data_IF_446060681343
#
_entry.id   IF_446060681343
#
_cell.length_a   1.000
_cell.length_b   1.000
_cell.length_c   1.000
_cell.angle_alpha   90.00
_cell.angle_beta   90.00
_cell.angle_gamma   90.00
#
_symmetry.space_group_name_H-M   'P 1'
#
loop_
_entity.id
_entity.type
_entity.pdbx_description
1 polymer ?
#
# COMPACT_ATOMS: atom_id res chain seq x y z
N UNK A 1 -13.21 -23.68 -1.84
CA UNK A 1 -11.40 -23.29 -2.02
C UNK A 1 -11.46 -21.50 -2.49
N UNK A 2 -11.56 -21.82 -3.96
CA UNK A 2 -11.29 -20.37 -4.66
C UNK A 2 -11.86 -19.17 -4.31
N UNK A 3 -13.02 -19.29 -3.71
CA UNK A 3 -13.79 -18.17 -3.41
C UNK A 3 -13.61 -17.61 -2.23
N UNK A 4 -12.77 -18.32 -1.19
CA UNK A 4 -12.02 -18.23 0.41
C UNK A 4 -10.97 -17.14 0.23
N UNK A 5 -10.02 -17.94 -1.26
CA UNK A 5 -8.89 -17.13 -1.52
C UNK A 5 -9.09 -15.86 -2.53
N UNK A 6 -10.08 -15.99 -2.59
CA UNK A 6 -10.62 -14.13 -3.82
C UNK A 6 -10.65 -13.30 -2.56
N UNK A 7 -11.62 -13.78 -1.58
CA UNK A 7 -12.04 -12.89 -0.03
C UNK A 7 -11.08 -12.65 0.60
N UNK A 8 -9.70 -13.65 0.65
CA UNK A 8 -8.55 -13.32 1.37
C UNK A 8 -7.82 -12.46 0.30
N UNK A 9 -7.53 -12.50 -0.82
CA UNK A 9 -7.08 -11.32 -1.78
C UNK A 9 -7.36 -10.10 -1.88
N UNK A 10 -8.79 -9.77 -1.67
CA UNK A 10 -9.21 -8.86 -1.47
C UNK A 10 -9.20 -7.53 0.03
N UNK A 11 -9.37 -8.63 1.12
CA UNK A 11 -9.28 -8.17 2.25
C UNK A 11 -7.91 -7.53 2.31
N UNK A 12 -6.69 -8.60 1.90
CA UNK A 12 -5.34 -8.63 1.97
C UNK A 12 -5.13 -7.03 1.31
N UNK A 13 -5.74 -6.64 -0.42
CA UNK A 13 -5.63 -5.66 -0.75
C UNK A 13 -5.98 -4.43 -0.26
N UNK A 14 -7.39 -4.47 0.40
CA UNK A 14 -7.71 -3.50 1.58
C UNK A 14 -6.64 -2.86 2.70
N UNK A 15 -5.81 -3.83 3.02
CA UNK A 15 -5.00 -3.60 4.03
C UNK A 15 -3.38 -2.98 3.38
N UNK A 16 -3.22 -3.33 2.62
CA UNK A 16 -2.34 -2.80 1.62
C UNK A 16 -2.85 -1.17 1.19
N UNK A 17 -3.62 -1.22 0.59
CA UNK A 17 -3.99 -0.09 0.42
C UNK A 17 -4.45 1.24 2.16
N UNK A 18 -4.62 0.79 3.07
CA UNK A 18 -5.11 1.36 4.12
C UNK A 18 -3.32 1.63 4.65
N UNK A 19 -2.53 0.85 4.40
CA UNK A 19 -1.07 0.76 4.85
C UNK A 19 -0.34 2.02 4.29
N UNK A 20 -0.44 2.11 2.88
CA UNK A 20 -0.33 3.26 1.65
C UNK A 20 -0.48 4.36 2.30
N UNK A 21 -1.94 4.37 2.92
CA UNK A 21 -2.30 5.91 3.02
C UNK A 21 -1.50 5.98 4.42
N UNK A 22 -1.58 5.69 5.27
CA UNK A 22 -0.77 5.55 6.52
C UNK A 22 0.37 6.06 6.54
N UNK A 23 1.07 5.65 5.41
CA UNK A 23 2.51 5.86 4.92
C UNK A 23 2.46 7.19 4.28
N UNK A 24 1.41 7.28 3.31
CA UNK A 24 1.72 8.74 3.14
C UNK A 24 1.55 9.82 4.08
N UNK A 25 0.32 9.89 5.34
CA UNK A 25 0.17 10.30 6.26
C UNK A 25 1.39 10.97 7.01
N UNK A 26 2.32 9.41 7.44
CA UNK A 26 3.33 9.65 8.00
C UNK A 26 4.68 10.27 6.98
N UNK A 27 4.36 10.63 5.32
CA UNK A 27 5.34 11.10 4.84
C UNK A 27 5.43 12.86 4.84
N UNK A 28 3.92 13.11 5.01
CA UNK A 28 3.27 14.61 5.36
C UNK A 28 4.40 14.82 6.45
N UNK A 29 4.16 13.89 7.78
CA UNK A 29 4.01 14.49 9.29
C UNK A 29 5.62 14.59 9.27
N UNK A 30 6.55 13.74 8.24
CA UNK A 30 7.94 13.41 8.52
C UNK A 30 8.66 14.98 7.61
N UNK A 31 7.86 15.32 6.41
CA UNK A 31 7.70 16.70 5.45
C UNK A 31 7.91 17.70 6.73
N UNK A 32 6.81 17.98 7.43
CA UNK A 32 6.80 19.30 8.47
C UNK A 32 7.93 19.05 9.81
N UNK A 33 9.06 18.69 9.67
CA UNK A 33 10.04 18.14 10.71
C UNK A 33 11.52 17.69 9.32
N UNK A 34 11.37 19.19 9.11
CA UNK A 34 13.05 18.87 8.11
C UNK A 34 14.10 19.25 8.87
N UNK A 35 14.51 18.65 9.57
CA UNK A 35 15.58 18.84 10.95
C UNK A 35 17.07 17.78 9.79
N UNK A 36 16.78 17.20 9.70
CA UNK A 36 18.64 16.43 8.90
C UNK A 36 18.53 16.01 6.95
N UNK A 37 18.94 15.63 6.73
CA UNK A 37 19.45 15.12 5.31
C UNK A 37 18.77 13.47 5.33
N UNK A 38 18.39 13.04 6.11
CA UNK A 38 17.84 12.07 6.63
C UNK A 38 16.41 11.91 6.31
N UNK A 39 15.51 12.74 6.37
CA UNK A 39 14.39 13.58 6.14
C UNK A 39 14.51 13.24 4.51
N UNK A 40 14.56 13.35 3.76
CA UNK A 40 15.18 13.42 2.17
C UNK A 40 15.24 11.78 1.94
N UNK A 41 16.05 10.98 2.43
CA UNK A 41 15.98 10.02 2.44
C UNK A 41 14.91 9.22 2.61
N UNK A 42 14.28 9.66 4.13
CA UNK A 42 12.98 8.87 4.19
C UNK A 42 11.85 9.39 3.35
N UNK A 43 11.85 10.58 2.78
CA UNK A 43 10.81 10.97 1.82
C UNK A 43 10.51 9.88 0.40
N UNK A 44 11.68 9.63 -0.16
CA UNK A 44 12.54 9.14 -1.08
C UNK A 44 11.60 7.87 -1.07
N UNK A 45 12.96 7.11 0.00
CA UNK A 45 12.82 5.52 0.32
C UNK A 45 10.55 5.15 0.94
N UNK A 46 9.86 6.00 1.65
CA UNK A 46 8.59 5.79 1.78
C UNK A 46 7.64 6.09 0.48
N UNK A 47 8.37 7.03 -0.91
CA UNK A 47 7.84 7.42 -1.63
C UNK A 47 7.65 5.82 -2.30
N UNK A 48 8.60 5.63 -2.57
CA UNK A 48 9.21 3.83 -3.33
C UNK A 48 8.25 3.16 -2.83
N UNK A 49 8.24 3.22 -1.90
CA UNK A 49 6.93 1.77 -0.50
C UNK A 49 5.62 2.11 -1.24
N UNK A 50 5.20 3.42 -1.10
CA UNK A 50 4.05 3.59 -1.01
C UNK A 50 3.22 2.80 -2.98
N UNK A 51 4.40 3.45 -3.63
CA UNK A 51 4.06 2.82 -5.00
C UNK A 51 3.87 1.27 -4.98
N UNK A 52 5.31 0.57 -4.43
CA UNK A 52 4.79 -1.02 -4.50
C UNK A 52 3.97 -1.58 -3.92
N UNK A 53 3.14 -0.73 -2.63
CA UNK A 53 2.23 -1.22 -1.36
C UNK A 53 1.09 -1.03 -2.69
N UNK A 54 0.61 0.13 -3.25
CA UNK A 54 -0.52 0.67 -4.35
C UNK A 54 -0.93 -0.90 -5.30
N UNK A 55 0.58 -0.98 -6.10
CA UNK A 55 1.00 -1.99 -7.33
C UNK A 55 0.47 -3.07 -6.65
N UNK A 56 1.56 -3.97 -5.30
CA UNK A 56 0.71 -4.95 -4.73
C UNK A 56 -0.62 -5.43 -4.54
N UNK A 57 -1.58 -3.98 -3.79
CA UNK A 57 -3.11 -3.86 -3.67
C UNK A 57 -3.64 -4.02 -4.52
N UNK A 58 -3.37 -3.22 -5.97
CA UNK A 58 -4.06 -3.51 -7.30
C UNK A 58 -3.90 -4.97 -7.88
N UNK A 59 -2.67 -5.30 -7.63
CA UNK A 59 -2.66 -7.10 -7.89
C UNK A 59 -3.50 -8.15 -7.73
N UNK A 60 -3.30 -7.87 -6.12
CA UNK A 60 -4.73 -8.62 -5.00
C UNK A 60 -5.80 -8.16 -5.39
N UNK A 61 -6.22 -7.11 -5.72
CA UNK A 61 -7.07 -6.47 -6.22
C UNK A 61 -7.88 -7.24 -7.40
N UNK A 62 -7.01 -7.69 -8.56
CA UNK A 62 -7.52 -8.24 -9.96
C UNK A 62 -7.51 -9.10 -9.25
N UNK A 63 -6.47 -9.92 -9.10
CA UNK A 63 -6.68 -11.73 -8.52
C UNK A 63 -7.72 -12.02 -7.92
N UNK A 64 -8.02 -11.11 -6.94
CA UNK A 64 -9.37 -11.64 -5.75
C UNK A 64 -10.75 -11.46 -6.57
N UNK A 65 -10.46 -10.33 -7.47
CA UNK A 65 -12.19 -10.07 -8.64
C UNK A 65 -12.28 -11.78 -8.95
N UNK A 66 -11.09 -11.36 -9.98
CA UNK A 66 -11.01 -12.56 -10.84
C UNK A 66 -11.70 -14.45 -10.41
N UNK A 67 -10.75 -14.17 -9.37
CA UNK A 67 -11.35 -15.39 -8.24
C UNK A 67 -12.82 -15.61 -7.54
N UNK A 68 -13.23 -14.24 -7.60
CA UNK A 68 -14.99 -14.22 -7.32
C UNK A 68 -15.93 -13.84 -8.79
N UNK A 69 -15.19 -13.87 -9.78
CA UNK A 69 -15.85 -13.69 -10.88
C UNK A 69 -16.87 -12.16 -10.67
N UNK A 70 -16.29 -11.03 -10.21
CA UNK A 70 -16.56 -9.94 -9.65
C UNK A 70 -15.82 -8.65 -10.71
#
# INVERSE_FOLDING_TARGET
>A
MKKVVGFVQLLLALLLAIAAAATGVNLVLISMRPETISVVNVIIGQGILIILLLAFANLCLKKGRESLKL
#
